data_IF_314475423993
#
_entry.id   IF_314475423993
#
_cell.length_a   1.000
_cell.length_b   1.000
_cell.length_c   1.000
_cell.angle_alpha   90.00
_cell.angle_beta   90.00
_cell.angle_gamma   90.00
#
_symmetry.space_group_name_H-M   'P 1'
#
loop_
_entity.id
_entity.type
_entity.pdbx_description
1 polymer ?
#
# COMPACT_ATOMS: atom_id res chain seq x y z
N UNK A 1 0.63 15.21 13.14
CA UNK A 1 1.39 13.82 12.95
C UNK A 1 0.51 12.87 12.24
N UNK A 2 0.71 12.29 10.98
CA UNK A 2 -0.26 11.11 10.00
C UNK A 2 0.27 9.73 10.75
N UNK A 3 -0.49 8.99 10.79
CA UNK A 3 -0.65 7.60 11.35
C UNK A 3 -0.43 6.86 10.78
N UNK A 4 0.57 6.26 9.88
CA UNK A 4 0.40 5.09 8.93
C UNK A 4 0.25 3.59 9.65
N UNK A 5 -0.54 2.98 9.05
CA UNK A 5 -0.78 1.29 9.51
C UNK A 5 -0.39 0.51 8.57
N UNK A 6 0.76 -0.41 8.73
CA UNK A 6 1.17 -1.43 8.01
C UNK A 6 1.25 -2.74 8.65
N UNK A 7 1.11 -3.31 7.41
CA UNK A 7 1.62 -5.05 7.49
C UNK A 7 1.85 -5.94 6.83
N UNK A 8 3.46 -6.36 6.94
CA UNK A 8 3.86 -7.15 5.72
C UNK A 8 3.00 -8.48 5.94
N UNK A 9 2.54 -8.85 4.80
CA UNK A 9 1.82 -10.22 3.99
C UNK A 9 2.89 -11.19 3.59
N UNK A 10 2.43 -12.34 3.40
CA UNK A 10 2.98 -13.38 2.46
C UNK A 10 2.29 -13.53 1.71
N UNK A 11 2.68 -13.78 0.41
CA UNK A 11 1.78 -14.04 -1.46
C UNK A 11 2.76 -14.54 -2.04
N UNK A 12 2.38 -15.14 -2.78
CA UNK A 12 2.64 -16.19 -4.19
C UNK A 12 3.86 -15.62 -4.73
N UNK A 13 3.76 -14.17 -4.32
CA UNK A 13 5.12 -13.34 -5.22
C UNK A 13 6.39 -12.96 -4.25
N UNK A 14 6.25 -13.36 -2.68
CA UNK A 14 6.57 -13.02 -1.87
C UNK A 14 6.67 -12.08 -0.90
N UNK A 15 7.12 -11.16 0.33
CA UNK A 15 6.52 -10.58 1.45
C UNK A 15 6.16 -9.51 0.71
N UNK A 16 4.96 -9.12 0.66
CA UNK A 16 4.51 -7.40 0.47
C UNK A 16 4.20 -6.59 1.46
N UNK A 17 4.39 -5.20 1.81
CA UNK A 17 4.32 -4.25 2.79
C UNK A 17 2.74 -3.55 1.84
N UNK A 18 2.12 -3.50 3.34
CA UNK A 18 0.60 -2.86 3.16
C UNK A 18 0.82 -1.63 4.13
N UNK A 19 0.30 -0.12 3.58
CA UNK A 19 0.63 0.53 4.57
C UNK A 19 -0.94 1.26 4.12
N UNK A 20 -1.38 1.87 5.05
CA UNK A 20 -2.89 2.49 5.32
C UNK A 20 -2.78 3.78 6.16
N UNK A 21 -3.26 5.06 5.73
CA UNK A 21 -4.06 5.80 7.26
C UNK A 21 -5.03 5.14 7.94
N UNK A 22 -5.05 5.75 9.14
CA UNK A 22 -5.91 6.02 10.00
C UNK A 22 -7.73 5.36 9.61
N UNK A 23 -7.64 6.08 8.20
CA UNK A 23 -9.29 6.34 7.83
C UNK A 23 -9.20 4.91 6.36
N UNK A 24 -8.35 3.89 6.85
CA UNK A 24 -8.41 2.38 6.22
C UNK A 24 -7.47 3.11 4.77
N UNK A 25 -7.16 4.13 4.55
CA UNK A 25 -7.31 4.57 2.80
C UNK A 25 -5.81 3.89 2.42
N UNK A 26 -5.50 3.32 1.91
CA UNK A 26 -4.29 2.50 1.06
C UNK A 26 -3.34 3.14 0.73
N UNK A 27 -2.47 3.97 1.30
CA UNK A 27 -1.25 5.12 0.70
C UNK A 27 -0.26 4.64 0.19
N UNK A 28 0.09 2.89 0.51
CA UNK A 28 1.43 2.37 -0.23
C UNK A 28 1.21 0.62 -0.42
N UNK A 29 1.29 0.39 -1.36
CA UNK A 29 2.01 -1.22 -1.12
C UNK A 29 3.40 -1.46 -2.04
N UNK A 30 3.85 -2.31 -1.26
CA UNK A 30 5.61 -2.11 -1.98
C UNK A 30 6.29 -3.53 -1.50
N UNK A 31 6.83 -4.01 -2.26
CA UNK A 31 7.20 -5.60 -2.32
C UNK A 31 9.11 -5.27 -0.57
N UNK A 32 9.29 -6.08 -0.14
CA UNK A 32 10.07 -6.18 0.58
C UNK A 32 11.44 -5.95 0.47
N UNK A 33 11.54 -6.26 -0.71
CA UNK A 33 12.91 -6.03 -1.61
C UNK A 33 13.55 -4.60 -1.89
N UNK A 34 12.29 -3.83 -1.88
CA UNK A 34 12.09 -2.41 -2.26
C UNK A 34 11.48 -1.51 -1.28
N UNK A 35 11.55 -1.77 0.26
CA UNK A 35 11.51 -1.30 1.26
C UNK A 35 11.70 -0.08 1.52
N UNK A 36 13.21 0.09 0.75
CA UNK A 36 13.63 1.21 1.08
C UNK A 36 13.30 2.33 -0.25
N UNK A 37 12.64 2.02 -0.80
CA UNK A 37 11.95 2.85 -1.60
C UNK A 37 10.71 3.37 -1.17
N UNK A 38 9.88 2.39 -0.79
CA UNK A 38 8.69 2.85 0.24
C UNK A 38 9.41 3.79 0.90
N UNK A 39 10.13 3.63 1.63
CA UNK A 39 10.66 4.93 2.99
C UNK A 39 11.05 6.43 2.30
N UNK A 40 11.55 6.03 1.03
CA UNK A 40 11.46 7.09 0.45
C UNK A 40 10.46 8.03 -0.12
N UNK A 41 9.58 7.11 -0.71
CA UNK A 41 8.26 7.42 -1.49
C UNK A 41 7.48 8.39 0.29
N UNK A 42 7.42 7.77 1.36
CA UNK A 42 6.55 8.09 2.06
C UNK A 42 7.71 9.37 2.95
N UNK A 43 8.35 9.68 2.58
CA UNK A 43 9.31 11.08 2.98
C UNK A 43 8.97 12.07 2.07
N UNK A 44 8.86 11.71 0.79
CA UNK A 44 8.39 12.71 -0.29
C UNK A 44 7.09 13.14 -0.32
N UNK A 45 6.36 12.27 0.74
CA UNK A 45 4.99 12.71 0.52
C UNK A 45 4.89 13.35 2.25
N UNK A 46 5.20 12.82 2.86
CA UNK A 46 4.76 12.83 4.49
C UNK A 46 5.86 13.21 5.22
N UNK A 47 7.04 14.09 5.46
CA UNK A 47 8.24 14.39 6.00
C UNK A 47 7.53 15.83 6.30
N UNK A 48 7.15 16.53 5.60
CA UNK A 48 6.44 17.99 6.13
C UNK A 48 5.86 18.17 7.09
N UNK A 49 4.34 17.05 7.23
CA UNK A 49 3.74 16.99 8.43
C UNK A 49 3.98 15.96 9.13
N UNK A 50 5.42 15.06 9.47
CA UNK A 50 5.34 14.11 10.15
C UNK A 50 5.05 13.24 9.86
N UNK A 51 5.46 11.88 10.16
CA UNK A 51 4.60 10.49 10.11
C UNK A 51 5.20 9.67 11.13
N UNK A 52 4.31 8.54 11.76
CA UNK A 52 4.82 7.32 12.61
C UNK A 52 4.36 6.09 11.71
N UNK A 53 4.63 5.53 11.36
CA UNK A 53 4.66 3.96 11.12
C UNK A 53 4.01 3.13 12.40
N UNK A 54 3.18 2.16 12.35
CA UNK A 54 2.67 1.35 13.22
C UNK A 54 2.14 0.34 12.70
N UNK A 55 2.59 -0.81 13.62
CA UNK A 55 2.27 -2.23 13.21
C UNK A 55 0.66 -2.66 13.20
N UNK A 56 -0.18 -2.78 12.36
CA UNK A 56 -1.74 -3.54 12.56
C UNK A 56 -1.50 -5.26 11.52
N UNK A 57 -2.23 -5.05 12.28
CA UNK A 57 -2.81 -6.85 11.78
C UNK A 57 -4.46 -6.49 10.92
N UNK A 58 -4.30 -6.80 9.79
CA UNK A 58 -5.48 -6.86 8.61
C UNK A 58 -6.26 -5.64 8.83
N UNK A 59 -5.25 -3.80 8.93
CA UNK A 59 -6.14 -3.00 8.69
C UNK A 59 -7.25 -2.34 7.99
N UNK A 60 -8.20 -2.23 8.28
CA UNK A 60 -9.50 -2.07 7.23
C UNK A 60 -9.76 -3.54 6.79
N UNK A 61 -9.20 -4.59 6.42
CA UNK A 61 -9.47 -6.04 5.99
C UNK A 61 -8.70 -5.98 4.12
N UNK A 62 -7.61 -4.73 4.65
CA UNK A 62 -7.06 -4.42 3.12
C UNK A 62 -5.76 -5.62 3.12
N UNK A 63 -5.59 -5.86 3.72
CA UNK A 63 -4.44 -6.87 4.09
C UNK A 63 -4.83 -8.76 3.34
N UNK A 64 -6.26 -8.83 3.39
CA UNK A 64 -6.70 -10.13 2.95
C UNK A 64 -7.60 -9.65 1.71
N UNK A 65 -8.03 -8.56 1.21
CA UNK A 65 -8.42 -7.98 -0.05
C UNK A 65 -7.30 -8.45 -1.08
N UNK A 66 -5.67 -8.07 -0.37
CA UNK A 66 -5.02 -8.52 -1.06
C UNK A 66 -4.47 -10.12 -1.63
N UNK A 67 -4.41 -10.39 -0.01
CA UNK A 67 -4.49 -12.16 -0.75
C UNK A 67 -5.42 -12.40 -1.33
N UNK A 68 -6.59 -12.13 -1.56
CA UNK A 68 -7.71 -12.77 -2.30
C UNK A 68 -7.15 -12.21 -3.77
N UNK A 69 -6.71 -10.75 -4.20
CA UNK A 69 -6.18 -10.27 -5.42
C UNK A 69 -4.89 -11.75 -5.77
N UNK A 70 -4.03 -11.76 -4.74
CA UNK A 70 -3.13 -13.11 -5.19
C UNK A 70 -3.92 -14.32 -5.44
N UNK A 71 -4.93 -14.34 -5.02
CA UNK A 71 -5.90 -16.21 -5.29
C UNK A 71 -6.56 -16.16 -6.38
N UNK A 72 -6.23 -15.14 -7.11
CA UNK A 72 -6.83 -15.04 -8.39
C UNK A 72 -7.98 -14.10 -8.21
N UNK A 73 -8.86 -13.76 -7.61
CA UNK A 73 -9.71 -12.59 -7.76
C UNK A 73 -9.40 -11.57 -7.58
N UNK A 74 -9.42 -10.92 -9.02
CA UNK A 74 -8.70 -9.68 -9.72
C UNK A 74 -9.20 -8.36 -9.66
N UNK A 75 -10.28 -8.66 -9.56
CA UNK A 75 -11.73 -7.63 -9.31
C UNK A 75 -11.37 -6.81 -8.29
N UNK A 76 -11.25 -8.08 -6.75
CA UNK A 76 -11.16 -7.15 -5.63
C UNK A 76 -10.44 -5.98 -5.33
N UNK A 77 -9.09 -5.97 -6.35
CA UNK A 77 -8.59 -4.22 -6.41
C UNK A 77 -9.74 -3.23 -6.52
N UNK A 78 -10.44 -3.09 -6.94
CA UNK A 78 -11.60 -2.26 -7.28
C UNK A 78 -12.19 -1.92 -5.87
N UNK A 79 -12.09 -2.86 -5.02
CA UNK A 79 -12.72 -2.38 -3.69
C UNK A 79 -11.37 -1.77 -2.71
N UNK A 80 -10.87 -1.38 -3.01
CA UNK A 80 -9.50 -1.00 -2.24
C UNK A 80 -9.54 0.45 -1.77
N UNK A 81 -10.13 1.34 -1.29
CA UNK A 81 -10.06 2.35 -0.72
C UNK A 81 -8.79 3.18 -0.92
N UNK A 82 -8.40 3.71 -1.53
CA UNK A 82 -7.27 4.74 -2.04
C UNK A 82 -7.17 5.90 -1.47
N UNK A 83 -6.67 6.82 -0.87
CA UNK A 83 -6.09 8.17 -0.43
C UNK A 83 -5.68 8.67 -1.57
N UNK A 84 -5.21 8.36 -3.18
CA UNK A 84 -4.71 8.82 -4.22
C UNK A 84 -5.59 8.69 -5.08
N UNK A 85 -6.27 9.87 -5.79
CA UNK A 85 -7.01 9.64 -7.41
C UNK A 85 -5.91 9.19 -8.52
N UNK A 86 -4.97 8.68 -8.17
CA UNK A 86 -4.38 7.95 -9.04
C UNK A 86 -4.80 7.12 -9.80
N UNK A 87 -4.95 6.71 -10.90
CA UNK A 87 -5.42 5.75 -12.17
C UNK A 87 -5.33 4.57 -11.50
N UNK A 88 -6.38 3.61 -11.52
CA UNK A 88 -6.46 2.45 -11.27
C UNK A 88 -5.11 1.35 -11.24
N UNK A 89 -4.54 0.45 -10.49
CA UNK A 89 -4.10 -0.63 -10.58
C UNK A 89 -4.24 -0.95 -11.45
N UNK A 90 -3.11 -1.10 -12.74
CA UNK A 90 -3.26 -1.83 -13.71
C UNK A 90 -2.05 -3.37 -14.22
N UNK A 91 -2.68 -4.47 -13.71
CA UNK A 91 -2.22 -5.55 -13.87
C UNK A 91 -1.21 -6.11 -14.71
N UNK A 92 -1.10 -4.82 -15.76
CA UNK A 92 -0.53 -5.06 -16.93
C UNK A 92 1.32 -4.92 -16.92
N UNK A 93 1.61 -4.37 -15.52
CA UNK A 93 3.37 -4.65 -15.61
C UNK A 93 3.86 -4.59 -13.99
N UNK A 94 3.86 -6.10 -13.62
CA UNK A 94 3.86 -7.21 -12.91
C UNK A 94 5.38 -6.83 -11.93
N UNK A 95 5.89 -5.93 -12.24
CA UNK A 95 6.88 -5.91 -11.21
C UNK A 95 7.84 -4.51 -10.35
N UNK A 96 6.40 -3.46 -10.53
CA UNK A 96 7.11 -2.03 -10.15
C UNK A 96 5.87 -1.66 -9.56
N UNK A 97 5.57 -1.46 -8.37
CA UNK A 97 4.04 -1.31 -8.02
C UNK A 97 4.45 0.13 -6.82
N UNK A 98 4.41 1.46 -7.13
CA UNK A 98 4.18 2.39 -6.32
C UNK A 98 2.94 2.88 -6.82
N UNK A 99 2.11 3.37 -5.74
CA UNK A 99 1.02 4.19 -6.02
C UNK A 99 1.18 5.54 -5.13
N UNK A 100 1.77 6.10 -6.09
CA UNK A 100 2.01 8.04 -5.95
C UNK A 100 2.70 8.59 -7.04
N UNK A 101 2.27 10.11 -7.23
CA UNK A 101 2.09 11.26 -6.16
C UNK A 101 0.83 11.53 -6.12
N UNK A 102 0.87 11.53 -5.11
CA UNK A 102 0.22 12.91 -3.97
C UNK A 102 0.33 14.01 -5.74
N UNK A 103 -0.74 15.53 -5.53
CA UNK A 103 -0.50 16.21 -6.42
C UNK A 103 0.15 17.47 -5.87
N UNK A 104 0.72 17.80 -7.04
CA UNK A 104 1.24 19.25 -6.96
C UNK A 104 -0.02 20.44 -5.71
#
# INVERSE_FOLDING_TARGET
>A
MLRLLEEKIVTPLGPLWVICDEQFRLRAVEWEEYSERMVQLLDIHYRKEGYERISATNPGGLSDKLREYFAGNLSIIDTLPTATGGRHFSAKSGKHYVLSPAGR
#
